data_IF_041547761684
#
_entry.id   IF_041547761684
#
_cell.length_a   1.000
_cell.length_b   1.000
_cell.length_c   1.000
_cell.angle_alpha   90.00
_cell.angle_beta   90.00
_cell.angle_gamma   90.00
#
_symmetry.space_group_name_H-M   'P 1'
#
loop_
_entity.id
_entity.type
_entity.pdbx_description
1 polymer ?
#
# COMPACT_ATOMS: atom_id res chain seq x y z
N UNK A 1 -17.05 -26.14 12.60
CA UNK A 1 -16.69 -24.80 11.78
C UNK A 1 -17.64 -24.13 12.07
N UNK A 2 -18.01 -22.93 12.20
CA UNK A 2 -18.79 -22.04 13.30
C UNK A 2 -19.14 -21.52 11.69
N UNK A 3 -20.75 -21.29 11.24
CA UNK A 3 -21.36 -20.73 9.64
C UNK A 3 -21.03 -19.17 10.42
N UNK A 4 -20.87 -18.28 9.68
CA UNK A 4 -20.42 -16.72 9.51
C UNK A 4 -21.54 -16.29 8.32
N UNK A 5 -22.50 -15.36 9.16
CA UNK A 5 -23.80 -15.01 7.97
C UNK A 5 -23.26 -13.61 7.18
N UNK A 6 -22.85 -13.67 6.28
CA UNK A 6 -22.56 -12.33 5.59
C UNK A 6 -23.37 -12.07 4.25
N UNK A 7 -22.88 -12.07 3.14
CA UNK A 7 -23.93 -12.17 1.92
C UNK A 7 -24.86 -13.26 1.86
N UNK A 8 -23.95 -14.27 2.25
CA UNK A 8 -24.36 -15.94 2.10
C UNK A 8 -24.22 -16.53 3.60
N UNK A 9 -24.57 -17.56 3.80
CA UNK A 9 -24.24 -18.37 4.94
C UNK A 9 -22.50 -19.11 4.52
N UNK A 10 -21.72 -18.75 5.00
CA UNK A 10 -20.02 -19.05 4.82
C UNK A 10 -19.86 -20.22 6.13
N UNK A 11 -18.77 -21.11 5.62
CA UNK A 11 -17.46 -21.57 6.84
C UNK A 11 -16.98 -20.72 7.64
N UNK A 12 -16.91 -20.16 8.96
CA UNK A 12 -16.03 -19.28 9.12
C UNK A 12 -14.64 -19.79 8.87
N UNK A 13 -13.49 -18.85 9.03
CA UNK A 13 -11.97 -19.43 8.61
C UNK A 13 -11.16 -17.63 9.49
N UNK A 14 -10.13 -18.20 10.36
CA UNK A 14 -9.18 -17.52 10.77
C UNK A 14 -7.52 -17.32 10.29
N UNK A 15 -7.93 -15.71 9.33
CA UNK A 15 -6.40 -15.83 9.43
C UNK A 15 -5.33 -15.30 10.03
N UNK A 16 -4.19 -15.43 10.52
CA UNK A 16 -3.40 -14.58 11.48
C UNK A 16 -2.28 -13.99 10.12
N UNK A 17 -2.28 -13.04 10.13
CA UNK A 17 -0.77 -12.06 9.42
C UNK A 17 0.29 -11.31 10.23
N UNK A 18 1.12 -12.54 9.82
CA UNK A 18 2.76 -11.67 10.68
C UNK A 18 3.00 -10.51 10.05
N UNK A 19 3.31 -9.31 10.91
CA UNK A 19 4.31 -8.49 9.91
C UNK A 19 5.33 -7.68 10.91
N UNK A 20 6.22 -7.06 10.75
CA UNK A 20 7.38 -6.19 11.43
C UNK A 20 6.47 -4.93 11.91
N UNK A 21 5.73 -4.48 11.97
CA UNK A 21 4.47 -3.60 11.75
C UNK A 21 3.15 -3.17 11.75
N UNK A 22 2.32 -3.00 12.33
CA UNK A 22 0.72 -2.91 12.24
C UNK A 22 0.29 -1.15 11.76
N UNK A 23 1.52 -0.88 12.02
CA UNK A 23 1.08 0.57 11.86
C UNK A 23 0.96 1.03 10.42
N UNK A 24 0.08 2.04 10.13
CA UNK A 24 -1.17 2.03 8.79
C UNK A 24 -1.47 3.86 8.61
N UNK A 25 -1.25 4.16 7.14
CA UNK A 25 -1.15 5.38 7.45
C UNK A 25 -2.55 6.24 7.96
N UNK A 26 -3.10 5.92 7.96
CA UNK A 26 -4.52 6.13 9.21
C UNK A 26 -4.19 5.99 10.50
N UNK A 27 -3.68 5.73 10.99
CA UNK A 27 -2.78 6.05 12.47
C UNK A 27 -2.65 7.94 12.36
N UNK A 28 -1.62 7.89 11.50
CA UNK A 28 -1.11 9.44 11.26
C UNK A 28 -1.96 10.22 10.95
N UNK A 29 -3.25 10.17 9.77
CA UNK A 29 -4.00 10.87 8.85
C UNK A 29 -5.29 10.97 10.23
N UNK A 30 -5.44 9.97 11.05
CA UNK A 30 -6.27 10.34 12.11
C UNK A 30 -5.98 11.49 12.88
N UNK A 31 -4.74 11.00 13.69
CA UNK A 31 -4.00 11.76 14.71
C UNK A 31 -3.89 13.50 14.25
N UNK A 32 -2.93 13.41 12.95
CA UNK A 32 -2.80 14.76 12.25
C UNK A 32 -4.59 15.51 12.10
N UNK A 33 -5.87 14.93 11.76
CA UNK A 33 -6.86 15.15 11.62
C UNK A 33 -7.61 15.68 12.86
N UNK A 34 -7.89 14.82 13.91
CA UNK A 34 -7.90 15.63 15.20
C UNK A 34 -7.32 16.48 15.79
N UNK A 35 -6.54 16.88 15.45
CA UNK A 35 -5.14 17.95 16.46
C UNK A 35 -4.74 17.70 17.33
N UNK A 36 -4.58 15.88 17.30
CA UNK A 36 -3.48 15.50 18.52
C UNK A 36 -1.74 15.37 18.53
N UNK A 37 -0.83 16.53 17.94
CA UNK A 37 -0.01 16.68 17.38
C UNK A 37 1.47 16.28 18.72
N UNK A 38 1.34 16.31 20.05
CA UNK A 38 1.99 15.24 20.49
C UNK A 38 1.81 13.27 20.74
N UNK A 39 0.40 13.38 20.15
CA UNK A 39 0.63 11.90 19.70
C UNK A 39 0.58 11.70 18.65
N UNK A 40 0.62 12.82 17.43
CA UNK A 40 1.24 12.37 16.28
C UNK A 40 3.43 11.86 16.13
N UNK A 41 3.47 13.22 17.33
CA UNK A 41 5.39 13.20 17.87
C UNK A 41 5.27 11.97 18.32
N UNK A 42 5.08 11.08 18.95
CA UNK A 42 5.06 9.83 19.98
C UNK A 42 4.68 8.61 18.74
N UNK A 43 3.93 8.69 17.83
CA UNK A 43 3.76 8.00 16.98
C UNK A 43 5.32 8.06 15.93
N UNK A 44 5.58 8.82 15.69
CA UNK A 44 6.94 9.31 14.78
C UNK A 44 7.97 8.87 15.44
N UNK A 45 8.07 9.06 16.72
CA UNK A 45 9.01 8.73 17.66
C UNK A 45 9.32 7.10 17.46
N UNK A 46 7.94 6.29 17.78
CA UNK A 46 8.31 5.18 17.82
C UNK A 46 8.53 3.83 16.56
N UNK A 47 8.26 5.34 15.50
CA UNK A 47 8.39 4.58 14.05
C UNK A 47 9.84 4.53 13.61
N UNK A 48 10.65 5.48 14.20
CA UNK A 48 11.96 5.98 14.33
C UNK A 48 13.37 4.95 15.16
N UNK A 49 12.47 4.81 16.42
CA UNK A 49 12.76 3.52 17.13
C UNK A 49 12.68 2.03 16.99
N UNK A 50 11.79 1.81 16.09
CA UNK A 50 11.07 0.44 16.26
C UNK A 50 11.11 0.33 14.76
N UNK A 51 10.14 0.14 13.95
CA UNK A 51 10.27 -0.31 12.62
C UNK A 51 11.13 0.51 11.18
N UNK A 52 11.51 1.65 11.78
CA UNK A 52 12.26 2.67 11.05
C UNK A 52 13.63 2.66 11.81
N UNK A 53 14.08 1.81 12.46
CA UNK A 53 15.37 2.31 13.68
C UNK A 53 16.65 2.28 12.45
N UNK A 54 16.83 2.16 11.42
CA UNK A 54 17.54 2.47 10.09
C UNK A 54 17.99 3.82 9.79
N UNK A 55 16.48 4.44 9.96
CA UNK A 55 16.88 5.54 9.67
C UNK A 55 17.53 6.75 10.80
N UNK A 56 18.49 7.50 10.59
CA UNK A 56 19.62 7.88 11.81
C UNK A 56 18.74 9.39 12.20
N UNK A 57 19.00 9.58 13.50
CA UNK A 57 18.85 10.96 14.03
C UNK A 57 18.88 12.18 13.01
N UNK A 58 18.80 12.72 12.16
CA UNK A 58 19.24 13.74 11.08
C UNK A 58 18.57 14.74 10.92
N UNK A 59 18.74 15.45 10.13
CA UNK A 59 17.85 17.19 9.48
C UNK A 59 16.73 16.37 8.81
N UNK A 60 16.83 15.34 7.93
CA UNK A 60 16.36 14.58 7.19
C UNK A 60 15.78 13.45 7.50
N UNK A 61 15.11 13.16 8.41
CA UNK A 61 14.82 11.93 8.75
C UNK A 61 13.51 12.29 8.56
N UNK A 62 12.66 13.17 8.82
CA UNK A 62 11.35 12.87 8.26
C UNK A 62 10.93 12.62 6.96
N UNK A 63 11.98 13.29 5.72
CA UNK A 63 11.89 12.85 4.35
C UNK A 63 12.62 11.65 4.24
N UNK A 64 13.55 10.97 4.84
CA UNK A 64 13.48 9.89 4.34
C UNK A 64 12.88 8.71 4.55
N UNK A 65 11.95 9.18 5.92
CA UNK A 65 10.95 8.35 6.09
C UNK A 65 9.18 8.21 5.33
N UNK A 66 8.99 9.62 4.65
CA UNK A 66 7.83 9.65 3.51
C UNK A 66 8.55 8.84 2.41
N UNK A 67 9.77 9.09 1.77
CA UNK A 67 10.30 8.52 0.88
C UNK A 67 10.33 7.14 0.91
N UNK A 68 10.83 6.54 1.92
CA UNK A 68 10.69 5.62 2.25
C UNK A 68 9.18 4.43 1.89
N UNK A 69 8.30 5.06 2.58
CA UNK A 69 6.93 5.08 2.77
C UNK A 69 6.46 4.55 1.11
N UNK A 70 6.82 5.84 0.04
CA UNK A 70 6.24 6.28 -0.87
C UNK A 70 7.25 5.24 -2.02
N UNK A 71 8.28 4.82 -1.68
CA UNK A 71 9.54 3.80 -1.98
C UNK A 71 8.46 2.16 -2.14
N UNK A 72 8.13 2.01 -1.14
CA UNK A 72 7.65 0.68 -0.61
C UNK A 72 6.12 0.49 -1.41
N UNK A 73 5.48 1.56 -1.08
CA UNK A 73 4.17 1.62 -1.36
C UNK A 73 3.88 1.42 -2.82
N UNK A 74 4.65 2.20 -3.91
CA UNK A 74 5.50 1.61 -5.18
C UNK A 74 5.49 0.92 -5.52
N UNK A 75 6.28 -0.09 -4.91
CA UNK A 75 7.06 -1.30 -5.54
C UNK A 75 6.06 -2.13 -5.06
N UNK A 76 4.82 -2.30 -4.26
CA UNK A 76 3.68 -2.99 -3.44
C UNK A 76 2.65 -3.21 -4.40
N UNK A 77 2.25 -1.76 -5.04
CA UNK A 77 1.45 -1.46 -6.04
C UNK A 77 1.68 -2.44 -7.22
N UNK A 78 3.23 -2.06 -7.82
CA UNK A 78 3.29 -2.84 -8.43
C UNK A 78 3.52 -3.95 -8.81
N UNK A 79 3.49 -4.82 -7.97
CA UNK A 79 3.05 -6.26 -7.67
C UNK A 79 2.17 -6.87 -7.59
N UNK A 80 1.24 -5.97 -6.96
CA UNK A 80 -0.48 -6.04 -7.11
C UNK A 80 -0.83 -6.07 -8.88
N UNK A 81 -0.27 -4.94 -9.54
CA UNK A 81 -0.55 -4.85 -10.93
C UNK A 81 0.32 -5.92 -12.03
N UNK A 82 1.32 -6.86 -11.38
CA UNK A 82 1.97 -7.11 -12.47
C UNK A 82 1.87 -8.82 -12.20
N UNK A 83 0.73 -9.34 -11.05
CA UNK A 83 0.16 -10.41 -10.39
C UNK A 83 -1.39 -10.79 -10.21
N UNK A 84 -1.83 -9.50 -10.95
CA UNK A 84 -3.29 -9.67 -11.43
C UNK A 84 -4.18 -9.56 -9.59
N UNK A 85 -3.49 -8.77 -8.82
CA UNK A 85 -3.76 -8.89 -7.53
C UNK A 85 -4.88 -7.41 -6.94
N UNK A 86 -6.08 -7.47 -7.03
CA UNK A 86 -7.39 -6.68 -6.48
C UNK A 86 -7.26 -6.81 -5.16
N UNK A 87 -7.14 -5.68 -4.48
CA UNK A 87 -7.27 -5.28 -2.84
C UNK A 87 -8.90 -5.46 -2.95
N UNK A 88 -9.35 -4.11 -3.48
CA UNK A 88 -10.74 -4.54 -3.34
C UNK A 88 -11.57 -3.32 -1.90
N UNK A 89 -10.60 -2.84 -1.17
CA UNK A 89 -10.90 -1.73 -0.07
C UNK A 89 -9.56 -1.62 0.28
N UNK A 90 -9.34 0.02 -0.63
CA UNK A 90 -7.85 0.39 -0.16
C UNK A 90 -7.98 1.70 0.20
N UNK A 91 -8.77 2.23 1.49
CA UNK A 91 -8.44 2.82 2.50
C UNK A 91 -7.42 2.96 3.24
N UNK A 92 -6.94 4.36 4.09
CA UNK A 92 -5.68 4.70 4.46
C UNK A 92 -5.58 3.64 5.70
N UNK A 93 -6.71 3.06 6.54
CA UNK A 93 -6.67 2.04 7.24
C UNK A 93 -6.56 0.88 6.92
N UNK A 94 -6.02 0.63 5.34
CA UNK A 94 -5.65 -0.92 4.67
C UNK A 94 -4.19 -0.20 3.88
N UNK A 95 -3.56 0.76 4.31
CA UNK A 95 -2.35 0.84 3.86
C UNK A 95 -1.25 1.00 5.02
N UNK A 96 -0.69 -0.35 4.85
CA UNK A 96 0.47 -0.56 5.65
C UNK A 96 1.89 0.88 5.32
N UNK A 97 2.25 1.63 6.78
CA UNK A 97 4.11 2.36 6.40
C UNK A 97 5.05 1.51 5.30
N UNK A 98 5.26 -0.21 5.50
CA UNK A 98 5.87 -0.73 4.97
C UNK A 98 5.85 -1.42 3.42
N UNK A 99 4.88 -0.94 3.05
CA UNK A 99 4.85 -1.19 1.90
C UNK A 99 3.81 -2.65 1.77
N UNK A 100 3.89 -3.41 2.70
CA UNK A 100 3.04 -4.89 2.77
C UNK A 100 1.46 -4.75 2.55
N UNK A 101 0.87 -6.03 1.55
CA UNK A 101 -0.19 -6.48 1.84
C UNK A 101 -0.75 -6.77 3.31
N UNK A 102 -1.87 -6.39 3.93
CA UNK A 102 -3.18 -6.64 4.46
C UNK A 102 -3.87 -6.48 4.81
N UNK A 103 -5.02 -6.99 5.48
CA UNK A 103 -6.57 -6.36 5.98
C UNK A 103 -6.91 -7.12 4.40
N UNK A 104 -6.35 -8.50 4.38
CA UNK A 104 -7.06 -9.48 3.13
C UNK A 104 -9.11 -9.23 3.01
N UNK A 105 -9.59 -8.27 2.90
CA UNK A 105 -11.07 -8.31 2.87
C UNK A 105 -11.59 -9.20 1.61
N UNK A 106 -12.56 -8.33 0.80
CA UNK A 106 -12.74 -9.08 -0.88
C UNK A 106 -12.14 -8.91 -2.12
N UNK A 107 -10.22 -9.07 -1.13
CA UNK A 107 -9.41 -9.80 -2.64
C UNK A 107 -9.76 -10.67 -3.12
N UNK A 108 -9.03 -10.44 -4.70
CA UNK A 108 -8.95 -11.52 -5.52
C UNK A 108 -7.76 -11.39 -6.55
N UNK A 109 -7.51 -12.37 -7.16
CA UNK A 109 -6.80 -12.24 -8.47
C UNK A 109 -7.89 -12.62 -9.83
N UNK A 110 -6.77 -11.71 -10.47
CA UNK A 110 -7.46 -11.48 -11.93
C UNK A 110 -7.74 -12.96 -12.79
N UNK A 111 -8.49 -13.89 -13.37
CA UNK A 111 -8.18 -14.93 -14.03
C UNK A 111 -7.68 -14.65 -15.46
N UNK A 112 -8.60 -13.67 -16.21
CA UNK A 112 -8.37 -13.14 -17.03
C UNK A 112 -8.00 -11.39 -16.78
N UNK A 113 -7.17 -10.69 -17.86
CA UNK A 113 -6.94 -9.44 -17.72
C UNK A 113 -8.24 -8.41 -18.15
N UNK A 114 -8.52 -7.70 -17.03
CA UNK A 114 -10.17 -7.06 -16.85
C UNK A 114 -9.41 -5.71 -16.33
N UNK A 115 -9.35 -4.68 -16.85
CA UNK A 115 -8.65 -3.38 -16.36
C UNK A 115 -9.77 -2.97 -15.28
N UNK A 116 -11.29 -2.92 -15.62
CA UNK A 116 -12.27 -2.35 -14.85
C UNK A 116 -12.29 -3.59 -13.50
N UNK A 117 -12.16 -4.43 -13.55
CA UNK A 117 -12.33 -6.02 -12.25
C UNK A 117 -12.35 -5.05 -10.98
N UNK A 118 -13.92 -5.44 -10.32
CA UNK A 118 -14.12 -5.00 -9.06
C UNK A 118 -14.01 -6.47 -8.40
N UNK A 119 -13.53 -6.41 -7.28
CA UNK A 119 -13.88 -7.68 -6.50
C UNK A 119 -14.63 -7.66 -4.97
N UNK A 120 -15.23 -6.63 -4.92
CA UNK A 120 -15.36 -5.62 -3.69
C UNK A 120 -17.26 -5.60 -4.32
N UNK A 121 -18.10 -5.95 -4.13
CA UNK A 121 -19.41 -6.27 -4.37
C UNK A 121 -20.07 -4.82 -3.74
N UNK A 122 -19.60 -4.19 -2.36
CA UNK A 122 -20.46 -2.92 -2.34
C UNK A 122 -19.58 -1.76 -2.90
N UNK A 123 -18.62 -2.12 -3.33
CA UNK A 123 -17.76 -0.59 -4.60
C UNK A 123 -18.67 -0.32 -5.68
N UNK A 124 -19.55 -0.06 -5.48
CA UNK A 124 -21.01 0.29 -6.80
C UNK A 124 -20.11 1.31 -7.42
N UNK A 125 -18.91 2.31 -7.29
CA UNK A 125 -18.58 3.57 -8.16
C UNK A 125 -17.20 2.69 -8.76
N UNK A 126 -16.88 1.37 -9.07
CA UNK A 126 -15.34 1.01 -9.00
C UNK A 126 -14.29 1.69 -8.13
N UNK A 127 -14.32 2.64 -7.51
CA UNK A 127 -13.12 3.70 -6.68
C UNK A 127 -11.88 2.28 -6.62
N UNK A 128 -12.31 1.07 -6.10
CA UNK A 128 -11.00 0.16 -6.06
C UNK A 128 -10.87 -1.14 -7.27
N UNK A 129 -11.53 -0.68 -8.37
CA UNK A 129 -11.08 -1.56 -9.75
C UNK A 129 -9.74 -1.32 -9.59
N UNK A 130 -9.69 -2.42 -10.44
CA UNK A 130 -8.31 -3.04 -10.61
C UNK A 130 -7.08 -1.79 -10.90
N UNK A 131 -7.57 -1.10 -12.21
CA UNK A 131 -6.75 -0.33 -12.82
C UNK A 131 -6.73 1.29 -11.82
N UNK A 132 -7.60 1.53 -11.10
CA UNK A 132 -7.89 2.14 -9.97
C UNK A 132 -6.87 2.51 -9.04
N UNK A 133 -6.11 1.14 -8.53
CA UNK A 133 -5.22 0.95 -7.60
C UNK A 133 -3.85 1.87 -7.54
N UNK A 134 -3.30 1.95 -8.60
CA UNK A 134 -2.09 3.14 -8.92
C UNK A 134 -2.84 4.38 -8.26
N UNK A 135 -3.79 4.81 -8.86
CA UNK A 135 -4.26 6.45 -8.21
C UNK A 135 -5.05 6.58 -6.65
N UNK A 136 -5.44 5.58 -6.38
CA UNK A 136 -5.75 5.33 -5.15
C UNK A 136 -4.90 5.49 -3.98
N UNK A 137 -3.28 4.47 -4.64
CA UNK A 137 -2.29 4.15 -3.56
C UNK A 137 -1.83 5.79 -3.35
N UNK A 138 -1.60 7.23 -4.62
CA UNK A 138 -0.72 8.20 -4.28
C UNK A 138 -2.13 8.55 -3.70
N UNK A 139 -3.51 8.79 -3.73
CA UNK A 139 -4.08 9.57 -2.91
C UNK A 139 -3.93 9.39 -1.53
N UNK A 140 -4.03 7.35 -0.87
CA UNK A 140 -3.62 7.46 0.35
C UNK A 140 -1.96 7.93 0.74
N UNK A 141 -1.14 8.19 0.10
CA UNK A 141 0.21 8.75 0.21
C UNK A 141 0.10 9.98 0.47
N UNK A 142 -1.20 11.06 -0.37
CA UNK A 142 -1.09 11.86 -0.01
C UNK A 142 -1.44 12.39 1.11
N UNK A 143 -2.77 11.82 1.62
CA UNK A 143 -3.63 11.70 2.90
C UNK A 143 -2.31 11.01 4.28
N UNK A 144 -1.70 10.45 3.93
CA UNK A 144 0.06 10.04 4.79
C UNK A 144 0.82 11.80 4.79
N UNK A 145 1.29 11.83 3.89
CA UNK A 145 1.89 12.86 3.62
C UNK A 145 1.71 14.21 4.67
N UNK A 146 0.24 14.69 4.16
CA UNK A 146 -0.52 15.56 5.42
C UNK A 146 0.39 15.73 7.14
N UNK A 147 0.36 14.60 7.43
CA UNK A 147 0.83 14.14 8.81
C UNK A 147 1.66 14.94 9.36
N UNK A 148 2.92 15.07 7.82
CA UNK A 148 4.20 15.71 7.82
C UNK A 148 4.34 17.24 7.82
N UNK A 149 3.16 17.92 7.56
CA UNK A 149 3.28 19.10 6.98
C UNK A 149 3.96 20.08 8.29
N UNK A 150 3.71 19.66 9.75
CA UNK A 150 4.67 20.54 10.28
C UNK A 150 6.32 19.95 10.50
N UNK A 151 6.87 19.12 9.81
CA UNK A 151 8.15 18.46 9.75
C UNK A 151 8.74 18.77 8.70
N UNK A 152 8.26 19.23 7.15
CA UNK A 152 8.99 19.17 6.04
C UNK A 152 8.04 20.47 5.33
N UNK A 153 8.50 20.77 4.51
CA UNK A 153 8.43 22.22 3.34
C UNK A 153 7.06 21.55 2.64
N UNK A 154 6.50 22.04 2.00
CA UNK A 154 5.59 21.55 0.78
C UNK A 154 6.42 21.09 -0.26
N UNK A 155 7.57 21.72 -0.41
CA UNK A 155 8.30 21.18 -2.14
C UNK A 155 8.78 19.52 -2.08
N UNK A 156 9.41 19.54 -0.36
CA UNK A 156 9.82 18.20 -0.15
C UNK A 156 8.69 17.04 0.02
N UNK A 157 7.64 17.59 0.55
CA UNK A 157 6.23 16.44 0.24
C UNK A 157 6.15 16.24 -1.05
N UNK A 158 5.80 17.59 -1.67
CA UNK A 158 6.06 16.89 -3.35
C UNK A 158 6.62 16.10 -4.13
N UNK A 159 8.16 16.47 -3.83
CA UNK A 159 9.51 15.86 -4.29
C UNK A 159 9.16 14.63 -3.94
N UNK A 160 8.71 13.86 -2.34
CA UNK A 160 8.53 12.54 -2.33
C UNK A 160 7.54 11.81 -2.74
N UNK A 161 6.48 12.38 -2.81
CA UNK A 161 5.33 11.91 -3.89
C UNK A 161 5.47 11.83 -5.40
N UNK A 162 5.93 12.77 -5.66
CA UNK A 162 6.67 12.65 -7.29
C UNK A 162 7.52 10.95 -7.56
N UNK A 163 7.99 10.78 -6.56
CA UNK A 163 8.71 9.45 -6.72
C UNK A 163 7.91 8.44 -7.13
N UNK A 164 6.69 8.35 -5.99
CA UNK A 164 5.78 7.05 -6.78
C UNK A 164 5.88 6.09 -8.00
N UNK A 165 5.39 7.00 -9.15
CA UNK A 165 4.83 6.74 -10.06
C UNK A 165 6.22 6.21 -11.26
N UNK A 166 7.44 6.72 -10.93
CA UNK A 166 8.55 6.44 -11.47
C UNK A 166 9.25 5.15 -10.83
N UNK A 167 9.28 5.33 -9.98
CA UNK A 167 9.24 3.72 -9.19
C UNK A 167 8.43 2.69 -9.18
N UNK A 168 7.38 3.06 -9.07
CA UNK A 168 6.12 1.80 -9.29
C UNK A 168 6.01 1.08 -11.31
N UNK A 169 6.97 2.13 -11.82
CA UNK A 169 6.87 2.08 -13.60
C UNK A 169 7.92 1.13 -13.89
N UNK A 170 8.78 1.73 -13.13
CA UNK A 170 10.18 0.79 -13.22
C UNK A 170 10.26 -0.60 -12.76
N UNK A 171 9.27 -0.35 -11.08
CA UNK A 171 9.20 -2.09 -10.87
C UNK A 171 8.34 -2.80 -11.32
N UNK A 172 7.29 -2.64 -12.10
CA UNK A 172 6.00 -3.45 -12.57
C UNK A 172 6.97 -3.83 -13.77
N UNK A 173 7.73 -2.91 -15.05
CA UNK A 173 8.69 -3.24 -15.80
C UNK A 173 9.38 -4.86 -15.82
N UNK A 174 10.51 -3.95 -14.83
CA UNK A 174 10.87 -5.11 -14.20
C UNK A 174 10.47 -6.43 -13.88
N UNK A 175 8.89 -6.61 -13.27
CA UNK A 175 8.39 -8.13 -13.09
C UNK A 175 8.04 -8.39 -14.40
N UNK A 176 7.04 -7.98 -15.23
CA UNK A 176 6.52 -8.46 -16.19
C UNK A 176 7.80 -8.86 -16.96
N UNK A 177 8.80 -8.35 -17.19
CA UNK A 177 9.84 -8.63 -18.46
C UNK A 177 10.43 -9.89 -18.06
N UNK A 178 11.17 -9.88 -16.74
CA UNK A 178 11.50 -10.71 -16.21
C UNK A 178 10.56 -12.18 -16.28
N UNK A 179 9.23 -12.00 -15.79
CA UNK A 179 8.32 -13.19 -16.13
C UNK A 179 8.34 -13.65 -17.18
N UNK A 180 8.43 -13.06 -18.58
CA UNK A 180 8.52 -12.90 -19.95
C UNK A 180 9.85 -14.02 -20.56
N UNK A 181 10.67 -13.73 -20.05
CA UNK A 181 11.90 -14.31 -20.16
C UNK A 181 12.32 -15.74 -19.65
N UNK A 182 11.78 -16.03 -18.43
CA UNK A 182 12.06 -17.11 -17.52
C UNK A 182 10.77 -17.76 -18.29
N UNK A 183 9.92 -17.80 -18.73
CA UNK A 183 8.62 -18.66 -20.04
C UNK A 183 8.63 -19.01 -21.44
N UNK A 184 9.88 -18.11 -21.26
CA UNK A 184 10.70 -18.00 -22.92
C UNK A 184 11.77 -19.27 -23.17
N UNK A 185 12.27 -19.79 -21.98
CA UNK A 185 13.34 -20.88 -21.84
C UNK A 185 12.54 -21.98 -21.10
N UNK A 186 11.36 -22.23 -20.78
CA UNK A 186 10.61 -23.01 -20.37
C UNK A 186 9.62 -24.06 -21.19
N UNK A 187 9.69 -23.49 -22.66
CA UNK A 187 9.43 -24.59 -23.88
C UNK A 187 9.92 -24.90 -23.48
N UNK A 188 9.72 -26.43 -23.78
CA UNK A 188 10.69 -27.93 -24.66
C UNK A 188 9.94 -27.41 -26.39
N UNK A 189 11.24 -27.50 -26.66
CA UNK A 189 11.43 -27.80 -28.23
C UNK A 189 11.20 -28.86 -28.25
N UNK A 190 9.58 -29.38 -28.82
CA UNK A 190 9.06 -30.96 -29.30
C UNK A 190 9.79 -30.79 -30.93
#
# INVERSE_FOLDING_TARGET
QHPVRREQIEPAAMLIRVSQSHIRFGHFEYFHHTQQPEKLQALFDFCFKYPFSHITETSSKYYELLTQVVTDTAKMIARWQAYGFNHGVMNTDNMSIHGITFDYGPYAFLDDFQSDYICNHTDHSGRYAFDQQPGIALWNLNAFAHAFSDYLSEQEIVGALQQFEPIMLQHFYYLTVSYTHLRAHETPIN
#
